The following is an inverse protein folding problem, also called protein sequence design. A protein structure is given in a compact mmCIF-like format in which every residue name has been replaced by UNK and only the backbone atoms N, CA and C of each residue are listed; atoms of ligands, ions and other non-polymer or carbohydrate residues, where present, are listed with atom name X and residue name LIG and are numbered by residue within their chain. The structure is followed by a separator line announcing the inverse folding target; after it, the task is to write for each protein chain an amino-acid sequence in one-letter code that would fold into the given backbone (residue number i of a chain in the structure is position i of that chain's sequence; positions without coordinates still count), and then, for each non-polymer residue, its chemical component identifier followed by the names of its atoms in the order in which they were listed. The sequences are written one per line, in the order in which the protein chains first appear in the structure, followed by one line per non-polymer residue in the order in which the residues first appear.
data_IF_035590068912
#
_entry.id   IF_035590068912
#
_cell.length_a   1.000
_cell.length_b   1.000
_cell.length_c   1.000
_cell.angle_alpha   90.00
_cell.angle_beta   90.00
_cell.angle_gamma   90.00
#
_symmetry.space_group_name_H-M   'P 1'
#
loop_
_entity.id
_entity.type
_entity.pdbx_description
1 polymer ?
#
# COMPACT_ATOMS: atom_id res chain seq x y z
N UNK A 1 -38.39 22.50 -53.28
CA UNK A 1 -38.33 21.29 -53.25
C UNK A 1 -36.75 21.26 -51.71
N UNK A 2 -37.26 20.19 -50.73
CA UNK A 2 -36.83 20.25 -49.56
C UNK A 2 -35.34 20.41 -49.39
N UNK A 3 -34.78 21.26 -48.38
CA UNK A 3 -33.52 21.58 -47.51
C UNK A 3 -33.95 20.88 -45.95
N UNK A 4 -33.28 19.63 -46.05
CA UNK A 4 -33.13 18.73 -45.03
C UNK A 4 -31.56 19.31 -44.25
N UNK A 5 -31.78 20.24 -43.06
CA UNK A 5 -30.98 20.62 -42.15
C UNK A 5 -31.40 19.33 -40.96
N UNK A 6 -30.50 18.26 -41.03
CA UNK A 6 -30.10 17.23 -39.87
C UNK A 6 -29.42 17.99 -38.82
N UNK A 7 -30.28 18.09 -37.99
CA UNK A 7 -29.38 18.43 -36.56
C UNK A 7 -29.06 17.36 -35.58
N UNK A 8 -27.48 17.79 -35.08
CA UNK A 8 -26.38 17.07 -34.87
C UNK A 8 -26.86 17.20 -33.19
N UNK A 9 -27.37 15.50 -33.00
CA UNK A 9 -27.29 15.22 -31.51
C UNK A 9 -26.28 15.05 -30.88
N UNK A 10 -26.10 15.68 -29.90
CA UNK A 10 -24.62 15.36 -29.41
C UNK A 10 -25.56 14.40 -28.13
N UNK A 11 -25.34 13.26 -28.24
CA UNK A 11 -25.19 12.51 -26.27
C UNK A 11 -24.45 12.69 -25.99
N UNK A 12 -24.40 13.74 -24.36
CA UNK A 12 -23.36 13.83 -23.83
C UNK A 12 -23.62 12.62 -22.45
N UNK A 13 -22.76 11.77 -23.15
CA UNK A 13 -22.58 10.61 -22.03
C UNK A 13 -21.71 10.86 -20.58
N UNK A 14 -22.96 11.03 -19.82
CA UNK A 14 -22.07 11.16 -18.29
C UNK A 14 -21.45 9.63 -17.93
N UNK A 15 -19.94 10.02 -18.08
CA UNK A 15 -18.89 8.77 -17.42
C UNK A 15 -19.47 8.85 -16.08
N UNK A 16 -20.33 7.96 -15.05
CA UNK A 16 -19.96 7.24 -13.54
C UNK A 16 -18.77 6.90 -13.87
N UNK A 17 -17.77 7.74 -13.09
CA UNK A 17 -16.81 6.70 -12.25
C UNK A 17 -17.33 5.94 -11.26
N UNK A 18 -17.43 4.68 -11.37
CA UNK A 18 -17.61 3.96 -9.84
C UNK A 18 -16.48 4.33 -9.00
N UNK A 19 -15.84 4.21 -7.82
CA UNK A 19 -15.51 3.98 -7.10
C UNK A 19 -14.41 2.61 -6.98
N UNK A 20 -13.43 2.82 -7.99
CA UNK A 20 -12.50 1.77 -7.81
C UNK A 20 -12.56 0.72 -6.60
N UNK A 21 -12.91 0.40 -5.59
CA UNK A 21 -12.82 -0.40 -4.42
C UNK A 21 -11.40 -1.03 -5.10
N UNK A 22 -9.90 -0.61 -4.93
CA UNK A 22 -8.71 -1.16 -5.31
C UNK A 22 -9.06 -2.03 -4.01
N UNK A 23 -9.48 -3.34 -4.10
CA UNK A 23 -9.36 -4.50 -2.89
C UNK A 23 -8.05 -5.13 -3.49
N UNK A 24 -7.53 -4.62 -2.23
CA UNK A 24 -6.34 -5.12 -1.94
C UNK A 24 -6.01 -6.97 -1.98
N UNK A 25 -6.12 -7.34 -3.61
CA UNK A 25 -5.84 -8.38 -3.78
C UNK A 25 -4.64 -8.98 -3.93
N UNK A 26 -3.96 -9.15 -3.02
CA UNK A 26 -2.50 -10.03 -2.74
C UNK A 26 -2.68 -10.44 -4.65
N UNK A 27 -1.33 -9.95 -5.03
CA UNK A 27 -1.13 -10.79 -6.32
C UNK A 27 0.15 -11.51 -5.42
N UNK A 28 -0.40 -12.86 -5.55
CA UNK A 28 0.28 -13.83 -5.25
C UNK A 28 0.25 -14.74 -6.49
N UNK A 29 1.08 -14.58 -7.72
CA UNK A 29 1.69 -14.96 -8.37
C UNK A 29 1.43 -16.57 -8.02
N UNK A 30 0.33 -17.56 -8.61
CA UNK A 30 0.53 -19.08 -8.12
C UNK A 30 2.07 -19.64 -7.74
N UNK A 31 3.06 -19.49 -8.58
CA UNK A 31 3.91 -19.32 -8.17
C UNK A 31 4.99 -19.48 -7.01
N UNK A 32 4.35 -18.40 -6.34
CA UNK A 32 5.20 -17.97 -4.67
C UNK A 32 3.96 -18.95 -2.95
N UNK A 33 3.03 -19.60 -3.54
CA UNK A 33 2.23 -20.03 -2.80
C UNK A 33 3.37 -21.19 -1.99
N UNK A 34 4.07 -21.45 -2.95
CA UNK A 34 5.03 -22.70 -2.62
C UNK A 34 6.18 -22.34 -0.78
N UNK A 35 6.54 -21.35 -1.47
CA UNK A 35 7.82 -20.50 -0.76
C UNK A 35 7.27 -20.69 1.11
N UNK A 36 8.06 -20.62 2.11
CA UNK A 36 7.74 -21.01 3.23
C UNK A 36 7.57 -19.33 3.45
N UNK A 37 6.18 -19.15 4.52
CA UNK A 37 6.09 -17.61 5.27
C UNK A 37 7.48 -17.49 5.84
N UNK A 38 7.28 -15.86 5.41
CA UNK A 38 8.84 -15.34 6.04
C UNK A 38 8.63 -14.81 7.94
N UNK A 39 9.98 -15.57 8.43
CA UNK A 39 9.98 -14.67 9.69
C UNK A 39 10.01 -13.33 10.16
N UNK A 40 8.69 -12.86 10.61
CA UNK A 40 8.33 -11.62 11.32
C UNK A 40 8.99 -11.78 12.28
N UNK A 41 10.28 -11.45 13.13
CA UNK A 41 10.29 -11.52 14.31
C UNK A 41 11.62 -10.62 14.23
N UNK A 42 12.49 -10.59 15.44
CA UNK A 42 13.85 -9.96 15.57
C UNK A 42 15.09 -10.51 15.00
N UNK A 43 15.16 -11.75 14.63
CA UNK A 43 16.20 -12.72 13.82
C UNK A 43 16.45 -12.55 12.33
N UNK A 44 15.23 -11.88 11.96
CA UNK A 44 14.83 -11.41 10.41
C UNK A 44 15.61 -9.59 10.30
N UNK A 45 16.89 -9.17 9.72
CA UNK A 45 17.17 -8.15 9.28
C UNK A 45 16.34 -7.41 9.13
N UNK A 46 15.63 -7.84 7.65
CA UNK A 46 14.64 -7.06 7.28
C UNK A 46 13.55 -6.77 7.29
N UNK A 47 12.72 -7.83 8.61
CA UNK A 47 11.60 -7.14 9.06
C UNK A 47 12.16 -6.33 10.52
N UNK A 48 12.97 -6.09 10.85
CA UNK A 48 13.61 -4.66 11.77
C UNK A 48 13.76 -3.56 10.90
N UNK A 49 14.26 -3.64 9.91
CA UNK A 49 14.30 -2.93 8.81
C UNK A 49 12.87 -2.09 8.30
N UNK A 50 11.94 -2.92 8.24
CA UNK A 50 10.58 -2.85 7.78
C UNK A 50 9.65 -2.07 9.18
N UNK A 51 10.18 -2.48 10.56
CA UNK A 51 9.72 -2.16 11.28
C UNK A 51 10.23 -0.61 12.35
N UNK A 52 11.47 -0.06 11.47
CA UNK A 52 12.48 1.16 11.77
C UNK A 52 11.54 1.89 11.00
N UNK A 53 11.47 1.62 9.46
CA UNK A 53 10.95 2.37 8.69
C UNK A 53 9.59 2.83 8.85
N UNK A 54 8.81 1.82 9.13
CA UNK A 54 7.33 2.02 9.68
C UNK A 54 7.25 2.89 10.96
N UNK A 55 8.25 2.94 11.48
CA UNK A 55 8.71 4.13 12.86
C UNK A 55 9.31 5.27 12.38
N UNK A 56 9.82 5.62 11.67
CA UNK A 56 10.37 7.14 11.22
C UNK A 56 9.21 7.50 10.12
N UNK A 57 8.40 6.63 9.48
CA UNK A 57 6.64 7.34 8.95
C UNK A 57 6.60 8.12 10.06
N UNK A 58 5.87 7.24 11.01
CA UNK A 58 5.27 8.10 12.49
C UNK A 58 5.46 8.87 13.49
N UNK A 59 6.72 8.90 13.22
CA UNK A 59 7.86 9.88 13.69
C UNK A 59 7.23 11.50 12.90
N UNK A 60 7.49 11.01 11.19
CA UNK A 60 7.41 12.17 10.50
C UNK A 60 6.08 12.73 10.26
N UNK A 61 4.88 11.78 10.17
CA UNK A 61 3.96 12.17 10.20
C UNK A 61 3.78 13.05 11.93
N UNK A 62 3.52 12.63 12.66
CA UNK A 62 3.44 13.18 13.86
C UNK A 62 4.12 14.78 14.14
N UNK A 63 5.82 14.77 13.13
CA UNK A 63 6.64 16.17 12.91
C UNK A 63 5.22 17.08 12.09
N UNK A 64 4.95 16.57 11.51
CA UNK A 64 4.69 17.55 9.90
C UNK A 64 3.07 17.91 10.52
N UNK A 65 2.07 16.86 10.94
CA UNK A 65 0.98 17.13 11.72
C UNK A 65 1.05 18.09 12.87
N UNK A 66 1.75 18.72 13.25
CA UNK A 66 2.43 19.94 14.79
C UNK A 66 2.74 21.07 13.73
N UNK A 67 3.35 21.07 12.47
CA UNK A 67 3.70 22.20 11.90
C UNK A 67 2.37 22.89 10.82
N UNK A 68 2.25 21.76 10.37
CA UNK A 68 0.53 21.83 10.00
C UNK A 68 -0.48 22.84 10.02
N UNK A 69 -0.35 23.85 9.16
CA UNK A 69 -1.29 25.35 9.79
C UNK A 69 -2.53 25.17 8.96
N UNK A 70 -2.81 24.50 7.95
CA UNK A 70 -4.10 24.42 7.57
C UNK A 70 -4.81 22.78 7.07
N UNK A 71 -5.54 22.65 6.42
CA UNK A 71 -6.18 21.02 5.99
C UNK A 71 -5.62 20.87 4.87
N UNK A 72 -4.83 21.10 3.97
CA UNK A 72 -4.19 20.84 2.80
C UNK A 72 -2.90 20.08 3.67
N UNK A 73 -2.24 21.28 3.88
CA UNK A 73 -1.28 20.16 4.93
C UNK A 73 -1.25 19.04 6.05
N UNK A 74 -2.28 19.24 6.53
CA UNK A 74 -2.81 17.27 7.31
C UNK A 74 -2.80 16.85 6.13
N UNK A 75 -3.63 16.84 4.82
CA UNK A 75 -4.05 16.16 3.97
C UNK A 75 -2.76 14.84 3.33
N UNK A 76 -1.90 16.21 3.12
CA UNK A 76 -0.24 15.76 2.35
C UNK A 76 -0.08 14.84 3.10
N UNK A 77 0.46 15.78 4.50
CA UNK A 77 1.51 14.66 5.72
C UNK A 77 0.74 12.96 5.76
N UNK A 78 -0.65 13.12 5.48
CA UNK A 78 -1.35 11.58 5.64
C UNK A 78 -0.69 10.86 4.87
N UNK A 79 -1.13 11.62 3.26
CA UNK A 79 -0.90 11.12 2.33
C UNK A 79 0.21 10.80 1.97
N UNK A 80 1.76 11.39 2.69
CA UNK A 80 2.81 10.59 2.56
C UNK A 80 3.24 9.71 3.62
N UNK A 81 2.71 9.72 4.50
CA UNK A 81 2.74 8.80 5.39
C UNK A 81 1.90 7.35 5.00
N UNK A 82 0.98 7.65 4.12
CA UNK A 82 0.26 6.28 3.24
C UNK A 82 1.34 5.85 2.09
N UNK A 83 1.92 6.70 1.51
CA UNK A 83 2.58 5.85 0.42
C UNK A 83 4.05 5.59 0.96
N UNK A 84 4.85 6.35 2.37
CA UNK A 84 5.97 5.76 3.17
C UNK A 84 5.20 3.99 3.86
N UNK A 85 3.91 3.82 3.99
CA UNK A 85 3.70 2.55 4.28
C UNK A 85 3.69 1.47 3.29
N UNK A 86 3.11 2.43 2.22
CA UNK A 86 3.74 1.27 1.10
C UNK A 86 4.82 0.49 0.27
N UNK A 87 5.20 1.61 0.38
CA UNK A 87 6.48 1.51 -0.06
C UNK A 87 7.83 0.84 1.03
N UNK A 88 7.49 0.57 2.12
CA UNK A 88 8.04 -0.32 3.37
C UNK A 88 7.60 -1.62 3.48
N UNK A 89 6.40 -1.50 3.08
CA UNK A 89 5.75 -2.92 2.67
C UNK A 89 6.23 -4.05 1.22
N UNK A 90 6.05 -3.12 0.09
CA UNK A 90 6.51 -3.58 -1.01
C UNK A 90 8.54 -3.72 -0.96
N UNK A 91 9.41 -3.00 -0.25
CA UNK A 91 10.74 -3.52 0.04
C UNK A 91 10.67 -5.08 0.82
N UNK A 92 9.77 -4.91 1.76
CA UNK A 92 10.12 -6.22 2.56
C UNK A 92 9.78 -6.94 1.68
N UNK A 93 8.60 -7.23 1.12
CA UNK A 93 8.17 -8.06 0.35
C UNK A 93 9.15 -8.66 -0.82
N UNK A 94 9.23 -7.80 -1.43
CA UNK A 94 10.44 -8.19 -2.33
C UNK A 94 11.91 -8.83 -1.91
N UNK A 95 12.44 -8.17 -0.26
CA UNK A 95 13.82 -8.69 -0.10
C UNK A 95 12.96 -9.93 0.50
N UNK A 96 11.99 -10.63 0.60
CA UNK A 96 11.49 -11.97 1.48
C UNK A 96 11.26 -12.46 0.31
N UNK A 97 10.81 -11.88 -1.35
CA UNK A 97 11.18 -12.69 -2.00
C UNK A 97 11.95 -13.70 -2.55
N UNK A 98 12.97 -12.22 -2.96
CA UNK A 98 14.15 -12.39 -3.06
C UNK A 98 15.15 -13.67 -2.83
N UNK A 99 14.29 -13.49 -1.33
CA UNK A 99 15.21 -14.92 -0.53
C UNK A 99 14.55 -15.91 -0.06
N UNK A 100 13.52 -16.25 -1.27
CA UNK A 100 12.78 -17.79 -1.31
C UNK A 100 11.13 -17.58 -0.13
N UNK A 101 11.06 -16.50 0.57
CA UNK A 101 10.09 -16.12 1.65
C UNK A 101 9.08 -15.40 0.68
N UNK A 102 7.65 -16.15 1.22
CA UNK A 102 6.58 -15.07 1.39
C UNK A 102 6.03 -14.63 2.20
N UNK A 103 5.61 -12.91 2.00
CA UNK A 103 5.31 -12.57 3.22
C UNK A 103 3.13 -12.76 3.30
N UNK A 104 3.16 -13.44 4.41
CA UNK A 104 1.50 -13.87 4.89
C UNK A 104 1.13 -12.82 5.95
N UNK A 105 2.18 -11.82 6.40
CA UNK A 105 1.09 -11.00 7.53
C UNK A 105 2.23 -10.13 7.54
N UNK A 106 1.74 -8.61 7.92
CA UNK A 106 2.82 -7.33 8.51
C UNK A 106 2.70 -7.31 9.68
N UNK A 107 2.59 -9.04 10.31
CA UNK A 107 2.26 -8.30 11.99
C UNK A 107 3.27 -9.32 12.45
N UNK A 108 4.01 -9.29 13.93
CA UNK A 108 4.72 -9.16 14.68
C UNK A 108 4.41 -10.99 15.12
N UNK A 109 5.29 -12.27 14.57
CA UNK A 109 4.92 -13.26 14.63
C UNK A 109 5.48 -14.05 16.22
N UNK A 110 4.67 -14.15 16.91
CA UNK A 110 5.17 -13.86 18.42
C UNK A 110 5.04 -15.67 18.64
N UNK A 111 4.77 -15.83 18.02
CA UNK A 111 4.12 -17.72 18.18
C UNK A 111 5.23 -18.63 18.13
N UNK A 112 6.52 -17.97 17.29
CA UNK A 112 7.52 -18.88 17.08
C UNK A 112 8.78 -18.93 18.02
N UNK A 113 8.23 -17.72 19.02
CA UNK A 113 9.45 -17.69 20.55
C UNK A 113 8.83 -18.45 21.86
N UNK A 114 7.93 -19.34 21.70
CA UNK A 114 7.31 -20.08 22.86
C UNK A 114 7.99 -21.33 22.58
N UNK A 115 8.83 -22.21 21.61
CA UNK A 115 9.33 -23.35 21.42
C UNK A 115 10.69 -22.76 21.37
N UNK A 116 11.62 -22.56 22.29
CA UNK A 116 12.82 -23.25 22.70
C UNK A 116 13.20 -23.59 24.18
#
# INVERSE_FOLDING_TARGET
MTRILVASLAVAGTLFSAPLAAHDREIVVERYRSLPPSPNNFTNKWWVDYQTDISEARRELRSDLRRATDAEDRFDARREYERELEDAKYDYEKEMLERGYRVVSFRENRYRMARR
#
